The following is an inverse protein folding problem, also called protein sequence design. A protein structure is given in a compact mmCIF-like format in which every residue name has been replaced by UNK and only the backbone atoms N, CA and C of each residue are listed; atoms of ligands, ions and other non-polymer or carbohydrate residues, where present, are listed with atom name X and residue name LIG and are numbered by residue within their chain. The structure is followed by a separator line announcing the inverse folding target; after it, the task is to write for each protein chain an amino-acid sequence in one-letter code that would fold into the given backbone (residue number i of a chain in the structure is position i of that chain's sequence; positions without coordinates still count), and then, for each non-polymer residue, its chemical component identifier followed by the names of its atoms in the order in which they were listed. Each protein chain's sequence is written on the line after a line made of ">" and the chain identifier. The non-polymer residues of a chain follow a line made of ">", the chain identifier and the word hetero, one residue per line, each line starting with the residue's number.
data_IF_151617181829
#
_entry.id   IF_151617181829
#
_cell.length_a   1.000
_cell.length_b   1.000
_cell.length_c   1.000
_cell.angle_alpha   90.00
_cell.angle_beta   90.00
_cell.angle_gamma   90.00
#
_symmetry.space_group_name_H-M   'P 1'
#
loop_
_entity.id
_entity.type
_entity.pdbx_description
1 polymer ?
#
# COMPACT_ATOMS: atom_id res chain seq x y z
N UNK A 1 -23.73 -46.81 -11.73
CA UNK A 1 -24.14 -45.40 -11.48
C UNK A 1 -25.03 -44.35 -12.92
N UNK A 2 -26.24 -44.54 -12.56
CA UNK A 2 -27.00 -43.84 -13.94
C UNK A 2 -26.25 -42.47 -14.64
N UNK A 3 -25.74 -42.19 -15.92
CA UNK A 3 -25.33 -41.11 -16.02
C UNK A 3 -26.17 -39.60 -16.10
N UNK A 4 -27.46 -40.03 -16.37
CA UNK A 4 -28.66 -38.89 -15.98
C UNK A 4 -28.30 -38.58 -14.27
N UNK A 5 -28.46 -39.49 -13.50
CA UNK A 5 -28.38 -39.20 -12.18
C UNK A 5 -26.73 -38.76 -11.69
N UNK A 6 -25.73 -38.32 -12.26
CA UNK A 6 -24.36 -37.99 -12.07
C UNK A 6 -24.77 -36.01 -13.28
N UNK A 7 -25.23 -36.25 -13.88
CA UNK A 7 -25.54 -34.85 -14.19
C UNK A 7 -26.23 -34.08 -13.56
N UNK A 8 -27.42 -34.33 -12.73
CA UNK A 8 -28.08 -33.95 -11.86
C UNK A 8 -27.73 -33.24 -11.04
N UNK A 9 -26.77 -34.34 -10.20
CA UNK A 9 -26.32 -34.01 -9.09
C UNK A 9 -25.14 -33.11 -9.37
N UNK A 10 -24.40 -32.89 -10.85
CA UNK A 10 -23.32 -32.09 -11.05
C UNK A 10 -24.27 -30.63 -11.01
N UNK A 11 -25.45 -30.34 -11.90
CA UNK A 11 -25.86 -29.41 -12.22
C UNK A 11 -26.64 -28.59 -10.52
N UNK A 12 -27.24 -29.65 -9.17
CA UNK A 12 -27.45 -29.46 -8.17
C UNK A 12 -26.04 -28.53 -7.67
N UNK A 13 -25.08 -29.35 -7.65
CA UNK A 13 -23.72 -28.62 -7.34
C UNK A 13 -23.61 -27.45 -8.12
N UNK A 14 -23.25 -27.39 -8.96
CA UNK A 14 -22.95 -26.27 -9.56
C UNK A 14 -24.00 -24.78 -9.30
N UNK A 15 -25.41 -25.36 -9.52
CA UNK A 15 -26.21 -24.32 -8.67
C UNK A 15 -26.36 -23.89 -7.45
N UNK A 16 -25.66 -24.68 -6.70
CA UNK A 16 -25.76 -24.15 -4.79
C UNK A 16 -24.19 -23.58 -4.92
N UNK A 17 -23.14 -23.65 -5.79
CA UNK A 17 -22.00 -22.92 -5.83
C UNK A 17 -22.26 -21.46 -6.40
N UNK A 18 -23.55 -21.73 -7.32
CA UNK A 18 -23.12 -20.33 -7.61
C UNK A 18 -24.53 -19.51 -6.94
N UNK A 19 -25.30 -20.35 -5.89
CA UNK A 19 -26.02 -19.16 -5.13
C UNK A 19 -25.32 -18.94 -3.69
N UNK A 20 -24.41 -19.78 -3.29
CA UNK A 20 -23.13 -19.48 -2.24
C UNK A 20 -22.52 -18.12 -2.71
N UNK A 21 -22.18 -18.07 -3.76
CA UNK A 21 -21.16 -17.16 -4.50
C UNK A 21 -21.78 -15.63 -4.44
N UNK A 22 -23.37 -15.96 -4.71
CA UNK A 22 -23.95 -14.47 -5.06
C UNK A 22 -24.53 -13.91 -3.79
N UNK A 23 -24.50 -14.84 -2.81
CA UNK A 23 -24.88 -14.58 -1.60
C UNK A 23 -23.65 -13.72 -0.89
N UNK A 24 -22.44 -14.85 -0.70
CA UNK A 24 -20.91 -14.33 -0.53
C UNK A 24 -20.93 -12.69 -0.72
N UNK A 25 -20.65 -12.53 -2.27
CA UNK A 25 -20.53 -11.12 -2.92
C UNK A 25 -21.66 -9.88 -2.52
N UNK A 26 -22.36 -10.27 -2.26
CA UNK A 26 -23.16 -8.69 -1.43
C UNK A 26 -23.06 -9.11 -0.22
N UNK A 27 -22.99 -10.36 0.49
CA UNK A 27 -22.48 -9.44 2.02
C UNK A 27 -21.11 -9.18 2.28
N UNK A 28 -20.43 -9.30 1.58
CA UNK A 28 -18.82 -8.86 0.82
C UNK A 28 -19.04 -7.39 0.68
N UNK A 29 -20.08 -6.96 0.33
CA UNK A 29 -20.51 -5.46 -0.59
C UNK A 29 -20.79 -5.02 0.68
N UNK A 30 -21.86 -5.70 1.42
CA UNK A 30 -22.38 -4.88 3.08
C UNK A 30 -21.08 -4.11 3.71
N UNK A 31 -20.10 -5.52 4.08
CA UNK A 31 -19.31 -5.46 5.09
C UNK A 31 -17.93 -4.33 4.72
N UNK A 32 -18.06 -4.07 2.98
CA UNK A 32 -16.74 -3.10 2.53
C UNK A 32 -18.12 -1.75 2.89
N UNK A 33 -19.38 -1.67 2.39
CA UNK A 33 -19.76 -0.24 3.05
C UNK A 33 -20.36 0.06 4.18
N UNK A 34 -20.14 -1.03 5.15
CA UNK A 34 -20.19 -0.90 6.79
C UNK A 34 -18.91 -0.06 7.31
N UNK A 35 -17.34 -0.79 6.65
CA UNK A 35 -16.39 -0.22 6.60
C UNK A 35 -16.06 1.41 6.54
N UNK A 36 -16.25 1.56 4.80
CA UNK A 36 -16.78 2.51 4.33
C UNK A 36 -17.42 3.56 4.98
N UNK A 37 -18.35 3.59 5.04
CA UNK A 37 -19.80 4.25 6.20
C UNK A 37 -18.65 4.81 8.11
N UNK A 38 -18.03 3.69 7.93
CA UNK A 38 -17.66 4.06 9.27
C UNK A 38 -16.20 4.96 9.51
N UNK A 39 -15.72 4.68 8.20
CA UNK A 39 -13.66 5.23 8.25
C UNK A 39 -14.15 6.45 7.38
N UNK A 40 -14.64 6.44 6.22
CA UNK A 40 -15.26 8.07 5.27
C UNK A 40 -16.18 8.86 5.89
N UNK A 41 -15.59 9.69 5.97
CA UNK A 41 -16.54 11.41 5.86
C UNK A 41 -16.11 12.43 4.75
N UNK A 42 -17.67 12.90 4.72
CA UNK A 42 -17.14 13.72 3.70
C UNK A 42 -17.47 15.35 4.58
N UNK A 43 -15.88 16.17 3.82
CA UNK A 43 -15.50 16.31 3.09
C UNK A 43 -14.26 15.14 2.96
N UNK A 44 -13.70 14.57 1.74
CA UNK A 44 -12.90 13.18 2.53
C UNK A 44 -11.47 13.94 2.50
N UNK A 45 -10.59 12.93 3.16
CA UNK A 45 -9.21 13.68 3.34
C UNK A 45 -8.48 12.45 3.57
N UNK A 46 -7.04 12.19 2.64
CA UNK A 46 -6.21 11.43 2.82
C UNK A 46 -6.12 10.44 3.80
N UNK A 47 -6.12 10.84 4.73
CA UNK A 47 -6.25 9.85 6.02
C UNK A 47 -7.11 8.68 6.18
N UNK A 48 -8.23 9.47 5.37
CA UNK A 48 -9.73 8.23 5.68
C UNK A 48 -9.52 7.05 4.47
N UNK A 49 -8.36 7.41 3.73
CA UNK A 49 -8.23 6.02 2.80
C UNK A 49 -7.15 5.04 3.74
N UNK A 50 -6.61 5.44 4.67
CA UNK A 50 -6.01 4.31 5.56
C UNK A 50 -6.59 3.65 6.56
N UNK A 51 -7.92 2.81 5.69
CA UNK A 51 -8.81 1.96 6.43
C UNK A 51 -8.77 0.43 5.84
N UNK A 52 -8.88 -0.16 6.95
CA UNK A 52 -9.18 -1.77 6.59
C UNK A 52 -9.65 -2.18 5.38
N UNK A 53 -9.60 -3.03 4.46
CA UNK A 53 -10.72 -4.24 3.63
C UNK A 53 -11.34 -4.87 3.73
N UNK A 54 -12.11 -5.41 4.05
CA UNK A 54 -13.12 -6.55 4.34
C UNK A 54 -11.62 -8.02 4.54
N UNK A 55 -11.07 -8.18 3.04
CA UNK A 55 -10.15 -9.11 3.44
C UNK A 55 -9.81 -9.35 4.71
N UNK A 56 -9.56 -7.86 5.80
CA UNK A 56 -9.10 -8.13 6.80
C UNK A 56 -9.50 -9.00 8.07
N UNK A 57 -10.98 -8.58 7.46
CA UNK A 57 -11.91 -9.20 8.97
C UNK A 57 -12.17 -10.93 8.26
N UNK A 58 -12.31 -11.13 7.20
CA UNK A 58 -12.89 -12.42 6.11
C UNK A 58 -12.64 -13.82 7.23
N UNK A 59 -11.53 -13.78 7.50
CA UNK A 59 -11.27 -15.09 8.58
C UNK A 59 -11.26 -14.98 9.94
N UNK A 60 -11.91 -13.55 10.59
CA UNK A 60 -12.68 -13.81 11.97
C UNK A 60 -13.76 -14.61 12.13
N UNK A 61 -13.93 -15.43 12.97
CA UNK A 61 -15.20 -15.79 13.03
C UNK A 61 -16.13 -15.54 13.42
N UNK A 62 -17.03 -14.01 14.02
CA UNK A 62 -17.64 -13.55 13.76
C UNK A 62 -18.39 -13.30 12.08
N UNK A 63 -17.21 -12.36 11.56
CA UNK A 63 -17.33 -12.22 9.84
C UNK A 63 -17.40 -13.12 9.35
N UNK A 64 -16.64 -14.62 9.42
CA UNK A 64 -17.17 -15.48 8.32
C UNK A 64 -18.17 -16.28 9.10
N UNK A 65 -18.85 -16.03 9.65
CA UNK A 65 -20.47 -16.74 10.20
C UNK A 65 -21.42 -15.66 9.44
N UNK A 66 -21.04 -14.49 9.83
CA UNK A 66 -21.98 -13.75 9.14
C UNK A 66 -21.74 -13.09 7.52
N UNK A 67 -20.73 -13.93 6.91
CA UNK A 67 -20.39 -13.69 5.52
C UNK A 67 -20.88 -15.01 5.29
N UNK A 68 -21.36 -16.28 5.87
CA UNK A 68 -21.81 -17.56 5.33
C UNK A 68 -23.03 -17.61 5.36
N UNK A 69 -24.02 -16.75 6.16
CA UNK A 69 -25.54 -16.53 6.73
C UNK A 69 -26.03 -16.70 5.31
N UNK A 70 -27.56 -17.95 5.22
CA UNK A 70 -28.33 -17.74 3.65
C UNK A 70 -28.61 -15.88 3.04
N UNK A 71 -28.97 -16.46 1.83
CA UNK A 71 -29.64 -15.14 1.69
C UNK A 71 -30.82 -15.87 1.70
N UNK A 72 -31.56 -14.57 2.75
CA UNK A 72 -33.14 -14.03 3.33
C UNK A 72 -33.25 -13.17 2.58
N UNK A 73 -34.33 -13.05 2.09
CA UNK A 73 -35.09 -11.88 1.19
C UNK A 73 -36.44 -11.23 1.86
N UNK A 74 -36.28 -10.80 3.19
CA UNK A 74 -37.20 -10.87 4.04
C UNK A 74 -36.37 -9.49 4.95
N UNK A 75 -37.43 -8.39 5.33
CA UNK A 75 -36.94 -6.97 5.98
C UNK A 75 -36.07 -7.90 6.97
N UNK A 76 -34.94 -7.56 7.10
CA UNK A 76 -34.51 -7.68 8.07
C UNK A 76 -34.12 -6.36 9.18
N UNK A 77 -33.63 -7.01 10.72
CA UNK A 77 -32.96 -6.35 11.66
C UNK A 77 -31.80 -5.83 11.35
N UNK A 78 -31.43 -4.59 12.35
CA UNK A 78 -30.24 -4.31 11.89
C UNK A 78 -29.31 -5.39 11.38
N UNK A 79 -27.91 -5.07 10.81
CA UNK A 79 -27.31 -5.33 10.00
C UNK A 79 -26.11 -5.61 10.51
N UNK A 80 -25.45 -6.54 11.35
CA UNK A 80 -25.11 -7.33 12.00
C UNK A 80 -23.27 -6.47 11.50
N UNK A 81 -23.36 -6.32 10.22
CA UNK A 81 -21.97 -6.09 10.04
C UNK A 81 -21.61 -4.65 10.06
N UNK A 82 -22.81 -3.48 10.06
CA UNK A 82 -22.85 -2.14 10.48
C UNK A 82 -22.30 -2.18 11.91
N UNK A 83 -23.39 -3.14 12.72
CA UNK A 83 -22.88 -3.03 14.43
C UNK A 83 -21.24 -3.26 14.97
N UNK A 84 -20.94 -4.17 14.06
CA UNK A 84 -19.68 -4.78 14.10
C UNK A 84 -18.78 -3.78 13.77
N UNK A 85 -18.58 -3.10 12.98
CA UNK A 85 -17.39 -2.82 11.59
C UNK A 85 -16.67 -1.42 13.09
N UNK A 86 -17.51 -0.66 13.91
CA UNK A 86 -16.59 0.19 14.79
C UNK A 86 -14.96 -0.37 15.63
N UNK A 87 -16.09 -1.75 15.69
CA UNK A 87 -15.24 -2.48 16.99
C UNK A 87 -13.90 -2.81 16.24
N UNK A 88 -14.44 -3.40 14.99
CA UNK A 88 -13.28 -4.39 13.82
C UNK A 88 -12.48 -3.11 13.19
N UNK A 89 -12.80 -1.77 12.93
CA UNK A 89 -11.46 -1.08 12.82
C UNK A 89 -10.96 -0.50 13.69
N UNK A 90 -11.32 -0.47 15.16
CA UNK A 90 -10.47 0.31 16.10
C UNK A 90 -9.62 -1.11 16.41
N UNK A 91 -9.75 -2.51 16.50
CA UNK A 91 -9.34 -3.84 16.49
C UNK A 91 -7.38 -3.63 15.59
N UNK A 92 -8.15 -3.37 14.36
CA UNK A 92 -7.10 -3.83 13.13
C UNK A 92 -6.26 -2.55 13.24
N UNK A 93 -6.80 -1.28 13.70
CA UNK A 93 -5.54 -0.42 13.93
C UNK A 93 -4.71 -0.55 14.87
N UNK A 94 -5.46 -1.23 16.31
CA UNK A 94 -3.93 -2.14 17.04
C UNK A 94 -3.32 -2.69 16.45
N UNK A 95 -3.94 -3.58 15.89
CA UNK A 95 -3.25 -4.89 15.47
C UNK A 95 -2.15 -4.62 14.55
N UNK A 96 -2.52 -3.88 13.38
CA UNK A 96 -1.94 -3.09 12.25
C UNK A 96 -0.32 -2.43 13.34
N UNK A 97 -0.96 -1.51 13.93
CA UNK A 97 0.11 -0.44 14.39
C UNK A 97 1.00 -1.47 15.36
N UNK A 98 0.46 -3.15 16.08
CA UNK A 98 1.60 -3.44 16.97
C UNK A 98 2.34 -4.44 15.92
N UNK A 99 1.86 -5.09 14.82
CA UNK A 99 2.71 -5.94 13.60
C UNK A 99 3.51 -4.35 13.14
N UNK A 100 3.37 -3.44 12.81
CA UNK A 100 4.83 -2.38 12.17
C UNK A 100 5.14 -2.26 13.21
N UNK A 101 4.96 -2.01 14.51
CA UNK A 101 6.12 -1.17 15.25
C UNK A 101 7.19 -2.77 15.73
N UNK A 102 6.42 -3.93 15.90
CA UNK A 102 7.54 -5.09 15.88
C UNK A 102 8.39 -5.27 14.85
N UNK A 103 7.51 -5.36 13.70
CA UNK A 103 8.85 -5.07 12.65
C UNK A 103 10.01 -4.44 12.49
N UNK A 104 9.61 -2.40 12.66
CA UNK A 104 10.39 -1.53 12.97
C UNK A 104 11.89 -2.37 13.81
N UNK A 105 11.41 -2.79 15.29
CA UNK A 105 11.95 -2.80 16.64
C UNK A 105 13.53 -3.94 16.38
N UNK A 106 12.80 -4.66 14.69
CA UNK A 106 13.74 -6.25 14.46
C UNK A 106 14.68 -5.14 13.82
N UNK A 107 14.74 -3.86 13.01
CA UNK A 107 15.64 -3.72 12.07
C UNK A 107 16.04 -2.31 12.12
N UNK A 108 15.58 -1.63 13.70
CA UNK A 108 16.03 -0.35 14.54
C UNK A 108 17.08 -0.74 15.38
N UNK A 109 18.36 -0.23 15.75
CA UNK A 109 19.43 -0.72 16.63
C UNK A 109 19.37 -0.34 17.63
N UNK A 110 18.62 1.23 17.70
CA UNK A 110 18.23 1.71 19.01
C UNK A 110 17.44 2.66 19.14
N UNK A 111 16.26 2.67 19.89
CA UNK A 111 15.11 3.19 20.27
C UNK A 111 15.19 3.66 21.09
N UNK A 112 14.91 4.98 21.15
CA UNK A 112 14.86 6.22 22.42
C UNK A 112 14.20 6.18 23.18
N UNK A 113 14.40 6.13 24.37
CA UNK A 113 13.10 5.95 25.38
C UNK A 113 11.90 6.44 24.88
N UNK A 114 10.55 6.38 25.03
CA UNK A 114 9.79 7.32 25.00
C UNK A 114 8.77 7.75 23.78
N UNK A 115 9.68 7.42 22.33
CA UNK A 115 9.82 7.91 20.93
C UNK A 115 9.02 6.68 20.58
N UNK A 116 7.86 6.93 19.86
CA UNK A 116 6.84 6.01 19.10
C UNK A 116 8.49 5.69 18.09
N UNK A 117 8.54 4.59 17.50
CA UNK A 117 9.36 3.68 16.25
C UNK A 117 8.76 3.81 15.18
N UNK A 118 7.47 3.85 14.86
CA UNK A 118 6.75 4.57 13.73
C UNK A 118 6.86 5.61 13.09
N UNK A 119 6.89 6.51 14.36
CA UNK A 119 7.10 8.34 14.05
C UNK A 119 8.52 8.46 13.88
N UNK A 120 9.90 7.85 13.72
CA UNK A 120 11.21 8.25 13.77
C UNK A 120 10.93 8.57 11.94
N UNK A 121 11.81 9.49 11.78
CA UNK A 121 12.03 9.65 10.40
C UNK A 121 12.69 8.55 9.72
N UNK A 122 13.64 8.16 9.72
CA UNK A 122 14.40 7.02 9.51
C UNK A 122 13.65 5.62 9.39
N UNK A 123 12.26 5.61 10.07
CA UNK A 123 11.23 4.83 9.94
C UNK A 123 10.71 4.50 8.45
N UNK A 124 11.01 3.49 7.28
CA UNK A 124 10.93 3.46 6.32
C UNK A 124 10.52 2.05 6.07
N UNK A 125 9.71 1.79 5.32
CA UNK A 125 8.93 0.35 4.56
C UNK A 125 9.09 0.22 3.53
N UNK A 126 9.60 -1.25 2.52
CA UNK A 126 9.93 -0.73 1.53
C UNK A 126 9.28 -2.67 1.35
N UNK A 127 8.69 -2.66 -0.05
CA UNK A 127 7.78 -3.36 -0.54
C UNK A 127 8.86 -4.64 -1.60
N UNK A 128 8.75 -5.97 -1.04
CA UNK A 128 9.60 -6.59 -1.92
C UNK A 128 9.13 -6.85 -3.01
N UNK A 129 7.95 -7.04 -3.67
CA UNK A 129 7.31 -6.89 -4.87
C UNK A 129 7.56 -5.70 -5.50
N UNK A 130 7.71 -4.50 -4.81
CA UNK A 130 7.64 -3.51 -6.00
C UNK A 130 9.33 -3.21 -5.69
N UNK A 131 10.53 -3.27 -4.98
CA UNK A 131 11.98 -3.24 -5.43
C UNK A 131 12.54 -4.39 -6.01
N UNK A 132 11.81 -5.77 -6.23
CA UNK A 132 12.77 -6.76 -7.16
C UNK A 132 12.09 -6.47 -8.62
N UNK A 133 10.94 -5.80 -8.77
CA UNK A 133 10.62 -5.76 -10.54
C UNK A 133 10.79 -4.99 -11.02
N UNK A 134 12.44 -4.11 -10.78
CA UNK A 134 12.69 -3.25 -11.44
C UNK A 134 14.02 -3.80 -12.59
N UNK A 135 13.83 -5.53 -12.29
CA UNK A 135 15.01 -6.00 -13.61
C UNK A 135 14.45 -6.12 -14.99
N UNK A 136 12.89 -6.53 -15.13
CA UNK A 136 11.98 -7.04 -16.29
C UNK A 136 10.87 -6.38 -16.51
N UNK A 137 10.62 -5.50 -16.33
CA UNK A 137 9.04 -4.78 -16.64
C UNK A 137 9.41 -3.30 -16.96
N UNK A 138 8.69 -2.97 -18.53
CA UNK A 138 8.71 -2.04 -18.95
C UNK A 138 7.65 -1.03 -18.30
N UNK A 139 7.72 -1.24 -17.07
CA UNK A 139 6.67 0.01 -16.50
C UNK A 139 7.39 0.87 -14.82
N UNK A 140 8.53 1.43 -15.00
CA UNK A 140 9.01 2.08 -14.04
C UNK A 140 8.19 2.19 -12.66
N UNK A 141 7.91 1.06 -11.60
CA UNK A 141 7.19 1.74 -10.29
C UNK A 141 7.97 2.89 -9.95
N UNK A 142 6.99 4.24 -10.41
CA UNK A 142 7.71 5.37 -9.48
C UNK A 142 8.59 5.27 -7.98
N UNK A 143 9.69 6.30 -8.11
CA UNK A 143 10.57 6.17 -7.27
C UNK A 143 9.58 6.29 -5.58
N UNK A 144 8.90 6.85 -5.27
CA UNK A 144 7.55 6.91 -4.27
C UNK A 144 7.01 6.04 -3.73
N UNK A 145 6.77 4.98 -4.59
CA UNK A 145 5.86 3.71 -4.30
C UNK A 145 7.44 2.55 -3.66
N UNK A 146 8.55 3.23 -3.45
CA UNK A 146 9.04 2.04 -3.22
C UNK A 146 9.81 2.34 -1.86
N UNK A 147 8.96 3.64 -1.05
CA UNK A 147 9.40 3.88 0.58
C UNK A 147 7.59 4.30 0.86
N UNK A 148 7.72 3.89 1.91
CA UNK A 148 6.27 3.83 2.71
C UNK A 148 6.94 4.77 4.33
N UNK A 149 5.47 5.12 4.60
CA UNK A 149 6.41 5.37 6.06
C UNK A 149 4.56 4.82 6.71
N UNK A 150 4.56 5.16 7.80
CA UNK A 150 3.47 4.78 8.88
C UNK A 150 2.72 6.27 8.56
N UNK A 151 1.44 6.47 8.51
CA UNK A 151 0.55 5.62 8.30
C UNK A 151 0.52 5.31 6.51
N UNK A 152 0.59 5.62 5.66
CA UNK A 152 0.95 5.29 4.00
C UNK A 152 0.79 3.69 4.05
N UNK A 153 1.55 2.95 4.51
CA UNK A 153 2.22 1.88 4.25
C UNK A 153 1.19 1.17 4.14
N UNK A 154 -0.34 1.21 4.88
CA UNK A 154 -1.47 0.92 4.83
C UNK A 154 -1.95 0.67 3.63
N UNK A 155 -1.99 1.67 2.82
CA UNK A 155 -2.49 1.58 1.40
C UNK A 155 -1.73 0.84 0.41
N UNK A 156 -0.68 0.49 0.69
CA UNK A 156 0.12 -0.05 -0.17
C UNK A 156 -0.47 -1.65 -0.56
N UNK A 157 -0.59 -1.59 -2.37
CA UNK A 157 -1.86 -2.46 -2.79
C UNK A 157 -1.22 -3.55 -2.92
N UNK A 158 -0.03 -4.13 -3.01
CA UNK A 158 1.22 -5.44 -2.85
C UNK A 158 1.12 -5.63 -1.07
N UNK A 159 0.36 -5.27 -0.87
CA UNK A 159 0.41 -5.85 0.97
C UNK A 159 -0.67 -6.98 1.68
N UNK A 160 -1.89 -6.54 0.88
CA UNK A 160 -2.91 -7.72 0.57
C UNK A 160 -2.55 -8.60 -0.23
N UNK A 161 -1.92 -9.04 -0.92
CA UNK A 161 -1.67 -9.82 -2.09
C UNK A 161 -0.68 -10.48 -1.47
N UNK A 162 -1.01 -12.39 -1.88
CA UNK A 162 0.06 -13.08 -1.92
C UNK A 162 -0.16 -13.59 -3.36
N UNK A 163 1.24 -14.24 -3.71
CA UNK A 163 2.02 -14.91 -4.79
C UNK A 163 1.16 -16.00 -4.51
N UNK A 164 0.89 -16.99 -5.85
CA UNK A 164 1.23 -18.94 -5.33
C UNK A 164 0.11 -19.10 -6.27
N UNK A 165 0.10 -20.58 -6.90
CA UNK A 165 -1.01 -21.79 -7.16
C UNK A 165 -2.51 -21.39 -6.52
N UNK A 166 -3.48 -20.72 -7.30
CA UNK A 166 -4.94 -20.28 -6.63
C UNK A 166 -5.37 -21.87 -7.38
N UNK A 167 -6.34 -22.47 -6.94
CA UNK A 167 -6.67 -22.90 -5.42
C UNK A 167 -5.76 -24.13 -4.62
N UNK A 168 -5.74 -23.79 -3.20
CA UNK A 168 -4.75 -24.78 -2.36
C UNK A 168 -5.35 -25.60 -2.07
N UNK A 169 -4.81 -26.94 -2.48
CA UNK A 169 -5.89 -28.10 -2.36
C UNK A 169 -7.40 -28.36 -0.83
N UNK A 170 -6.20 -27.49 -0.36
CA UNK A 170 -6.37 -27.40 1.44
C UNK A 170 -7.75 -26.66 1.43
N UNK A 171 -7.99 -25.54 0.45
CA UNK A 171 -8.58 -24.70 1.29
C UNK A 171 -10.41 -24.59 0.85
N UNK A 172 -11.26 -24.35 2.21
CA UNK A 172 -12.66 -24.60 1.63
C UNK A 172 -13.33 -23.60 0.69
N UNK A 173 -14.39 -24.02 0.16
CA UNK A 173 -15.16 -22.98 -0.74
C UNK A 173 -15.16 -21.82 -0.14
N UNK A 174 -15.34 -21.24 0.81
CA UNK A 174 -15.56 -20.21 1.36
C UNK A 174 -13.93 -19.05 1.12
N UNK A 175 -13.22 -19.79 1.40
CA UNK A 175 -11.73 -19.23 1.27
C UNK A 175 -11.35 -19.13 0.10
N UNK A 176 -11.15 -20.42 -1.00
CA UNK A 176 -11.18 -20.09 -2.17
C UNK A 176 -12.31 -19.47 -3.30
N UNK A 177 -12.82 -18.22 -2.33
CA UNK A 177 -14.15 -17.36 -3.00
C UNK A 177 -13.45 -16.20 -2.54
N UNK A 178 -13.33 -15.57 -1.71
CA UNK A 178 -13.01 -14.57 -0.71
C UNK A 178 -11.65 -14.12 -0.91
N UNK A 179 -10.58 -15.26 -0.82
CA UNK A 179 -9.46 -14.72 -1.38
C UNK A 179 -9.18 -14.30 -3.18
N UNK A 180 -10.10 -14.56 -3.94
CA UNK A 180 -10.15 -13.79 -5.33
C UNK A 180 -10.03 -12.64 -5.27
N UNK A 181 -9.12 -11.88 -5.98
CA UNK A 181 -8.73 -10.83 -6.61
C UNK A 181 -10.02 -10.16 -7.01
N UNK A 182 -10.48 -10.48 -8.79
CA UNK A 182 -11.38 -10.51 -9.25
C UNK A 182 -13.13 -11.02 -8.49
N UNK A 183 -12.86 -11.68 -7.06
CA UNK A 183 -14.19 -12.07 -6.70
C UNK A 183 -15.53 -10.89 -6.77
N UNK A 184 -15.28 -9.33 -6.78
CA UNK A 184 -16.07 -8.64 -6.38
C UNK A 184 -16.74 -8.19 -7.97
N UNK A 185 -15.76 -8.53 -9.47
CA UNK A 185 -15.93 -8.05 -10.38
C UNK A 185 -17.12 -9.17 -11.24
N UNK A 186 -18.10 -8.36 -12.03
CA UNK A 186 -19.05 -9.34 -12.92
C UNK A 186 -18.33 -10.34 -13.66
N UNK A 187 -17.53 -10.19 -14.22
CA UNK A 187 -16.48 -10.53 -15.19
C UNK A 187 -15.67 -12.21 -14.56
N UNK A 188 -16.23 -12.74 -13.17
CA UNK A 188 -15.39 -13.85 -12.69
C UNK A 188 -15.40 -14.75 -13.38
N UNK A 189 -16.42 -15.75 -13.71
CA UNK A 189 -17.08 -17.00 -14.34
C UNK A 189 -16.08 -16.78 -15.90
N UNK A 190 -16.02 -15.55 -16.48
CA UNK A 190 -14.70 -16.15 -17.50
C UNK A 190 -14.12 -15.81 -17.69
N UNK A 191 -12.90 -15.31 -16.36
CA UNK A 191 -11.23 -15.40 -16.36
C UNK A 191 -10.72 -16.62 -15.29
N UNK A 192 -11.71 -17.27 -14.64
CA UNK A 192 -11.21 -18.63 -14.51
C UNK A 192 -10.76 -20.00 -15.29
N UNK A 193 -11.39 -19.53 -16.22
CA UNK A 193 -11.58 -20.36 -16.83
C UNK A 193 -10.20 -20.40 -18.01
N UNK A 194 -9.84 -19.70 -18.71
CA UNK A 194 -9.26 -18.67 -19.32
C UNK A 194 -7.51 -18.40 -18.98
N UNK A 195 -7.19 -17.99 -17.24
CA UNK A 195 -6.09 -17.51 -17.16
C UNK A 195 -6.37 -17.25 -15.87
N UNK A 196 -5.94 -18.31 -15.29
CA UNK A 196 -5.44 -18.72 -13.86
C UNK A 196 -4.90 -17.69 -12.67
N UNK A 197 -5.55 -16.97 -12.05
CA UNK A 197 -5.16 -16.12 -11.45
C UNK A 197 -3.66 -16.62 -10.49
N UNK A 198 -2.49 -16.02 -10.65
CA UNK A 198 -1.31 -16.08 -9.80
C UNK A 198 -1.07 -15.67 -8.41
N UNK A 199 -2.46 -14.80 -8.05
CA UNK A 199 -2.23 -14.27 -7.18
C UNK A 199 -3.48 -14.10 -6.05
N UNK A 200 -3.69 -13.99 -4.89
CA UNK A 200 -4.61 -13.91 -3.79
C UNK A 200 -4.84 -12.97 -2.78
N UNK A 201 -5.98 -12.47 -2.71
CA UNK A 201 -6.06 -11.30 -1.62
C UNK A 201 -6.09 -12.09 -0.35
N UNK A 202 -4.49 -11.37 0.90
CA UNK A 202 -5.32 -11.82 2.09
C UNK A 202 -4.91 -10.43 2.85
N UNK A 203 -5.56 -10.85 4.26
CA UNK A 203 -5.22 -9.43 5.57
C UNK A 203 -4.20 -9.02 5.44
N UNK A 204 -3.86 -7.84 5.78
CA UNK A 204 -2.31 -7.11 5.89
C UNK A 204 -1.86 -7.87 7.10
N UNK A 205 -0.62 -8.08 6.10
CA UNK A 205 0.68 -8.69 6.47
C UNK A 205 2.04 -7.73 6.40
N UNK A 206 2.92 -8.08 7.32
CA UNK A 206 4.14 -7.33 6.78
C UNK A 206 4.88 -8.24 6.66
N UNK A 207 4.52 -9.13 6.10
CA UNK A 207 5.31 -10.68 5.38
C UNK A 207 5.85 -10.18 3.91
N UNK A 208 5.05 -9.18 2.91
CA UNK A 208 5.53 -8.24 2.20
C UNK A 208 6.33 -7.23 1.92
N UNK A 209 6.98 -6.64 3.19
CA UNK A 209 7.81 -5.98 3.25
C UNK A 209 9.13 -6.51 3.22
N UNK A 210 9.91 -6.30 2.65
CA UNK A 210 11.38 -6.13 2.61
C UNK A 210 12.00 -6.48 4.24
N UNK A 211 13.06 -7.74 4.32
CA UNK A 211 13.06 -8.03 5.68
C UNK A 211 14.95 -8.36 6.03
N UNK A 212 15.40 -8.39 7.33
CA UNK A 212 16.95 -8.86 7.71
C UNK A 212 17.93 -7.70 6.67
N UNK A 213 18.65 -8.08 6.72
CA UNK A 213 19.39 -6.86 6.02
C UNK A 213 19.47 -5.75 4.89
N UNK A 214 18.31 -6.28 3.95
CA UNK A 214 17.92 -5.29 3.02
C UNK A 214 16.86 -4.14 3.99
N UNK A 215 15.89 -4.26 4.69
CA UNK A 215 15.41 -3.82 5.57
C UNK A 215 16.40 -2.78 5.98
N UNK A 216 17.57 -3.19 7.00
CA UNK A 216 18.17 -2.80 7.55
C UNK A 216 19.15 -1.45 6.81
N UNK A 217 19.49 -1.59 6.02
CA UNK A 217 20.40 -0.95 4.29
C UNK A 217 19.52 -0.32 3.87
N UNK A 218 17.98 0.13 3.54
CA UNK A 218 17.00 0.83 3.50
C UNK A 218 17.17 2.27 4.65
N UNK A 219 16.78 1.29 6.47
CA UNK A 219 16.68 2.29 7.27
C UNK A 219 18.14 3.21 7.52
N UNK A 220 18.98 2.40 7.04
CA UNK A 220 21.34 3.28 7.02
C UNK A 220 20.65 4.28 5.86
N UNK A 221 20.31 4.17 4.83
CA UNK A 221 20.33 4.59 3.68
C UNK A 221 19.03 6.15 3.97
N UNK A 222 17.94 5.90 4.47
CA UNK A 222 17.25 7.10 4.97
C UNK A 222 17.39 7.53 6.42
N UNK A 223 18.42 6.94 6.80
CA UNK A 223 19.57 7.86 7.87
C UNK A 223 20.33 8.54 7.86
N UNK A 224 21.51 8.23 6.80
CA UNK A 224 22.07 9.34 5.59
C UNK A 224 21.55 10.48 5.42
N UNK A 225 20.64 10.44 4.33
CA UNK A 225 19.29 11.43 3.72
C UNK A 225 18.75 12.29 5.00
N UNK A 226 18.33 11.54 6.18
CA UNK A 226 17.90 12.69 7.23
C UNK A 226 19.22 13.33 8.21
N UNK A 227 20.45 13.19 8.35
CA UNK A 227 21.73 13.48 8.84
C UNK A 227 22.26 14.58 8.05
N UNK A 228 21.86 14.38 6.45
CA UNK A 228 22.35 15.64 5.27
C UNK A 228 21.64 16.63 5.19
N UNK A 229 20.76 16.32 5.80
CA UNK A 229 19.17 17.46 6.14
C UNK A 229 19.40 18.18 7.26
N UNK A 230 20.58 17.67 8.23
CA UNK A 230 20.79 18.99 9.36
C UNK A 230 20.31 18.18 10.35
N UNK A 231 19.78 16.72 10.69
CA UNK A 231 18.30 16.42 11.35
C UNK A 231 19.36 14.96 12.36
N UNK A 232 18.56 14.83 13.40
CA UNK A 232 19.11 13.49 14.52
C UNK A 232 19.09 12.34 13.60
N UNK A 233 19.50 11.47 12.86
CA UNK A 233 19.18 10.71 12.57
C UNK A 233 18.90 9.43 13.35
N UNK A 234 18.94 9.60 14.63
CA UNK A 234 18.03 8.68 15.78
C UNK A 234 16.89 8.86 16.56
N UNK A 235 16.90 10.11 16.23
CA UNK A 235 15.50 10.73 17.47
C UNK A 235 14.62 11.66 16.51
N UNK A 236 15.39 12.38 15.06
CA UNK A 236 14.46 13.18 14.26
C UNK A 236 12.97 12.26 13.88
N UNK A 237 11.79 12.89 14.00
CA UNK A 237 10.73 12.50 13.92
C UNK A 237 9.95 12.84 12.18
N UNK A 238 9.60 12.05 11.89
CA UNK A 238 8.83 11.82 10.42
C UNK A 238 7.89 14.03 10.43
N UNK A 239 8.00 14.26 11.46
CA UNK A 239 7.28 15.74 11.07
C UNK A 239 8.44 16.62 11.16
N UNK A 240 9.32 16.64 11.63
CA UNK A 240 10.26 17.45 11.69
C UNK A 240 10.79 17.13 10.19
N UNK A 241 10.85 16.26 9.80
CA UNK A 241 11.71 15.84 8.32
C UNK A 241 10.75 16.58 7.42
N UNK A 242 9.37 16.36 7.71
CA UNK A 242 8.43 17.33 6.54
C UNK A 242 8.76 18.64 6.61
N UNK A 243 9.08 19.42 7.62
CA UNK A 243 8.75 20.30 8.54
C UNK A 243 10.35 21.34 7.94
N UNK A 244 11.28 20.46 7.69
CA UNK A 244 12.86 21.00 7.70
C UNK A 244 12.80 21.83 6.16
N UNK A 245 12.29 21.41 5.11
CA UNK A 245 11.76 22.14 4.03
C UNK A 245 13.30 22.28 3.35
N UNK A 246 14.25 20.79 3.78
CA UNK A 246 15.70 21.36 2.84
C UNK A 246 15.80 20.43 1.78
N UNK A 247 16.74 20.57 1.07
CA UNK A 247 17.50 19.66 -0.20
C UNK A 247 18.37 19.30 -0.06
N UNK A 248 18.48 18.00 -0.95
CA UNK A 248 20.13 17.46 -0.72
C UNK A 248 20.68 17.65 -2.39
N UNK A 249 21.77 17.46 -2.30
CA UNK A 249 22.45 17.29 -3.83
C UNK A 249 23.47 15.78 -3.31
N UNK A 250 23.40 14.98 -4.39
CA UNK A 250 24.83 14.02 -4.74
C UNK A 250 26.20 14.71 -5.44
N UNK A 251 26.92 14.38 -4.36
CA UNK A 251 28.31 14.85 -4.42
C UNK A 251 29.37 14.04 -5.80
N UNK A 252 28.54 12.61 -5.41
CA UNK A 252 28.86 11.66 -6.38
C UNK A 252 28.49 12.00 -7.99
N UNK A 253 27.69 13.24 -8.41
CA UNK A 253 27.25 13.36 -9.50
C UNK A 253 27.92 15.04 -10.17
N UNK A 254 28.67 15.37 -9.25
CA UNK A 254 28.94 16.66 -9.71
C UNK A 254 30.82 16.47 -10.73
N UNK A 255 30.52 17.98 -11.70
CA UNK A 255 29.25 18.52 -12.09
C UNK A 255 29.57 17.96 -13.87
N UNK A 256 27.87 17.75 -14.14
CA UNK A 256 27.91 17.89 -15.63
C UNK A 256 27.53 19.14 -15.97
N UNK A 257 27.63 19.70 -16.90
CA UNK A 257 27.64 21.33 -17.15
C UNK A 257 27.09 22.05 -17.07
N UNK A 258 27.08 23.61 -17.56
CA UNK A 258 26.08 24.80 -16.71
C UNK A 258 24.39 24.61 -16.29
N UNK A 259 23.86 23.58 -17.28
CA UNK A 259 22.64 23.83 -17.16
C UNK A 259 21.98 22.15 -15.67
N UNK A 260 23.06 21.81 -15.47
CA UNK A 260 22.88 20.94 -14.73
C UNK A 260 22.41 21.11 -12.95
N UNK A 261 22.86 22.22 -12.42
CA UNK A 261 22.85 22.34 -11.04
C UNK A 261 21.66 21.90 -10.50
N UNK A 262 20.48 22.60 -11.14
CA UNK A 262 18.93 22.44 -10.61
C UNK A 262 18.51 21.00 -11.47
N UNK A 263 18.77 20.30 -11.51
CA UNK A 263 18.68 18.94 -12.07
C UNK A 263 18.83 17.72 -11.42
N UNK A 264 19.79 17.64 -10.37
CA UNK A 264 20.30 17.08 -9.41
C UNK A 264 20.37 17.64 -7.95
N UNK A 265 19.00 18.67 -7.68
CA UNK A 265 18.82 18.54 -6.36
C UNK A 265 17.44 17.92 -5.93
N UNK A 266 17.25 17.23 -4.48
CA UNK A 266 16.52 16.31 -4.36
C UNK A 266 15.68 16.70 -3.25
N UNK A 267 14.29 16.20 -3.29
CA UNK A 267 13.74 16.04 -1.85
C UNK A 267 14.33 14.99 -1.62
N UNK A 268 14.43 14.66 -0.13
CA UNK A 268 14.33 13.31 0.65
C UNK A 268 13.65 12.27 0.12
N UNK A 269 12.79 12.13 0.02
CA UNK A 269 11.99 11.06 -1.00
C UNK A 269 12.64 10.69 -2.19
N UNK A 270 13.38 11.51 -3.21
CA UNK A 270 14.13 11.89 -4.14
C UNK A 270 15.38 11.42 -4.13
N UNK A 271 16.25 11.50 -2.73
CA UNK A 271 17.74 11.57 -2.70
C UNK A 271 17.53 9.84 -1.93
N UNK A 272 16.90 9.46 -1.45
CA UNK A 272 16.65 7.86 -1.20
C UNK A 272 16.46 7.31 -2.19
N UNK A 273 15.34 7.58 -3.14
CA UNK A 273 15.79 6.56 -4.27
C UNK A 273 16.95 6.72 -5.33
N UNK A 274 17.38 7.90 -5.18
CA UNK A 274 18.70 8.01 -6.19
C UNK A 274 19.43 7.39 -5.43
N UNK A 275 19.75 7.14 -3.85
CA UNK A 275 20.71 6.34 -3.61
C UNK A 275 20.81 5.13 -4.15
N UNK A 276 20.06 4.69 -4.29
CA UNK A 276 19.36 3.48 -4.51
C UNK A 276 19.97 2.98 -6.00
N UNK A 277 19.70 4.23 -6.55
CA UNK A 277 20.33 3.85 -8.78
C UNK A 277 22.30 3.20 -8.32
N UNK A 278 22.69 4.22 -7.10
CA UNK A 278 24.34 3.93 -7.02
C UNK A 278 24.63 2.97 -5.75
N UNK A 279 24.03 2.20 -5.54
CA UNK A 279 24.46 1.41 -4.44
C UNK A 279 23.83 0.23 -4.26
N UNK A 280 22.10 -0.12 -5.07
CA UNK A 280 20.72 -1.13 -5.25
C UNK A 280 21.28 -1.39 -4.00
N UNK A 281 20.52 -2.44 -3.40
CA UNK A 281 20.43 -3.34 -2.20
C UNK A 281 21.67 -3.75 -1.51
N UNK A 282 22.86 -3.21 -2.00
CA UNK A 282 24.48 -3.58 -1.16
C UNK A 282 24.30 -3.28 0.16
N UNK A 283 24.91 -4.02 1.32
CA UNK A 283 24.72 -3.96 2.53
C UNK A 283 26.11 -3.32 3.10
N UNK A 284 27.19 -2.82 1.82
CA UNK A 284 28.19 -2.58 2.42
C UNK A 284 27.98 -1.22 2.51
N UNK A 285 28.80 -0.90 3.76
CA UNK A 285 29.20 0.72 4.02
C UNK A 285 30.77 0.97 3.81
N UNK A 286 30.59 2.05 2.85
CA UNK A 286 31.37 2.90 2.33
C UNK A 286 31.79 4.23 2.21
N UNK A 287 33.12 5.01 2.49
CA UNK A 287 33.30 6.30 3.04
C UNK A 287 32.34 7.05 1.73
N UNK A 288 32.50 6.84 0.27
CA UNK A 288 32.14 7.68 -0.50
C UNK A 288 30.46 7.57 -0.45
N UNK A 289 29.60 6.35 0.28
CA UNK A 289 28.11 6.03 0.70
C UNK A 289 27.66 7.12 1.95
N UNK A 290 28.55 7.66 2.74
CA UNK A 290 28.74 8.72 3.86
C UNK A 290 28.78 9.77 3.80
N UNK A 291 29.48 10.06 2.50
CA UNK A 291 29.76 11.30 2.08
C UNK A 291 28.82 12.02 0.55
N UNK A 292 27.93 11.08 0.02
CA UNK A 292 27.14 11.35 -0.77
C UNK A 292 26.69 12.64 -0.93
N UNK A 293 25.87 12.56 0.12
CA UNK A 293 24.73 13.88 0.43
C UNK A 293 25.25 15.18 1.22
N UNK A 294 24.96 15.90 0.12
CA UNK A 294 25.25 17.39 1.14
C UNK A 294 23.93 18.40 0.69
N UNK A 295 23.49 18.82 1.71
CA UNK A 295 22.68 20.26 2.02
C UNK A 295 22.72 21.63 1.03
N UNK A 296 21.88 21.33 0.24
CA UNK A 296 21.82 23.09 -0.73
C UNK A 296 20.75 24.28 0.30
N UNK A 297 22.10 25.03 0.81
CA UNK A 297 21.51 25.93 1.51
C UNK A 297 22.69 27.57 0.68
N UNK A 298 22.08 26.99 -0.82
CA UNK A 298 22.48 28.56 -1.57
C UNK A 298 21.03 29.00 -1.95
N UNK A 299 21.20 29.86 -1.37
CA UNK A 299 19.87 30.96 -1.83
C UNK A 299 19.21 31.16 -3.22
N UNK A 300 20.20 30.98 -3.86
CA UNK A 300 19.57 31.38 -6.02
C UNK A 300 19.10 29.95 -5.94
N UNK A 301 20.09 28.89 -5.48
CA UNK A 301 19.67 27.68 -6.32
C UNK A 301 18.13 27.16 -5.40
N UNK A 302 17.74 27.74 -4.54
CA UNK A 302 16.54 27.64 -3.27
C UNK A 302 15.36 28.23 -4.00
N UNK A 303 15.59 29.66 -4.69
CA UNK A 303 14.61 30.02 -5.17
C UNK A 303 14.49 29.55 -6.46
N UNK A 304 15.35 28.78 -6.85
CA UNK A 304 14.93 28.19 -8.74
C UNK A 304 14.49 27.19 -8.28
N UNK A 305 14.57 26.36 -7.06
CA UNK A 305 13.90 25.21 -6.95
C UNK A 305 12.03 25.62 -6.51
N UNK A 306 11.87 26.56 -5.61
CA UNK A 306 10.38 26.93 -5.48
C UNK A 306 9.71 27.61 -6.52
N UNK A 307 10.92 28.06 -7.94
CA UNK A 307 10.20 28.52 -8.89
C UNK A 307 9.61 27.20 -9.92
N UNK A 308 10.74 26.31 -10.01
CA UNK A 308 10.21 25.10 -10.62
C UNK A 308 9.51 24.13 -9.98
N UNK A 309 9.55 24.19 -8.61
CA UNK A 309 8.43 23.13 -7.98
C UNK A 309 6.25 22.91 -8.58
N UNK A 310 5.70 23.96 -9.16
CA UNK A 310 4.47 24.01 -9.14
C UNK A 310 4.53 23.20 -10.64
N UNK A 311 5.54 23.59 -11.56
CA UNK A 311 5.44 22.84 -12.51
C UNK A 311 5.89 21.51 -12.56
N UNK A 312 7.09 20.74 -11.86
CA UNK A 312 7.35 19.71 -11.79
C UNK A 312 5.87 19.09 -10.78
N UNK A 313 5.10 19.58 -9.51
CA UNK A 313 3.80 18.95 -8.89
C UNK A 313 3.20 18.72 -10.21
N UNK A 314 2.87 19.85 -11.51
CA UNK A 314 1.78 19.52 -12.23
C UNK A 314 1.96 18.53 -13.25
N UNK A 315 3.57 18.46 -13.36
CA UNK A 315 3.88 17.18 -14.25
C UNK A 315 3.45 15.82 -13.77
N UNK A 316 3.95 15.82 -12.28
CA UNK A 316 3.61 14.79 -11.60
C UNK A 316 2.13 14.00 -11.72
N UNK A 317 1.04 15.18 -11.41
CA UNK A 317 -0.28 15.24 -11.64
C UNK A 317 -1.11 14.73 -12.76
N UNK A 318 0.15 14.73 -13.94
CA UNK A 318 -0.04 14.57 -15.54
C UNK A 318 0.08 13.30 -15.66
N UNK A 319 0.72 12.31 -14.65
CA UNK A 319 1.13 10.83 -14.93
C UNK A 319 -0.28 10.58 -14.61
N UNK A 320 0.07 9.26 -15.82
CA UNK A 320 -1.68 8.48 -15.47
C UNK A 320 -1.49 7.54 -15.02
N UNK A 321 -0.60 6.89 -13.98
CA UNK A 321 -0.85 6.01 -12.87
C UNK A 321 -1.22 6.60 -11.54
N UNK A 322 -1.42 7.87 -10.94
CA UNK A 322 -1.75 7.97 -9.52
C UNK A 322 -3.08 7.75 -9.79
N UNK A 323 -3.91 7.05 -8.44
CA UNK A 323 -5.08 6.50 -8.04
C UNK A 323 -5.58 7.93 -7.07
N UNK A 324 -7.03 8.30 -7.82
CA UNK A 324 -7.80 9.52 -7.22
C UNK A 324 -9.20 9.23 -6.34
N UNK A 325 -9.02 10.08 -5.79
CA UNK A 325 -10.73 9.71 -4.63
C UNK A 325 -11.20 11.47 -4.56
N UNK A 326 -12.54 11.14 -5.12
CA UNK A 326 -13.53 12.47 -4.91
C UNK A 326 -13.15 12.79 -3.29
N UNK A 327 -13.59 13.88 -3.03
CA UNK A 327 -13.34 14.74 -1.61
C UNK A 327 -14.75 14.81 -1.12
N UNK A 328 -15.84 14.38 -2.43
CA UNK A 328 -17.19 15.08 -2.17
C UNK A 328 -18.05 13.72 -2.84
N UNK A 329 -17.76 13.25 -3.18
CA UNK A 329 -18.97 11.63 -3.41
C UNK A 329 -17.71 10.54 -2.56
N UNK A 330 -18.07 9.44 -3.38
CA UNK A 330 -17.79 7.84 -3.06
C UNK A 330 -16.40 7.33 -3.96
N UNK A 331 -16.86 8.31 -5.44
CA UNK A 331 -16.45 7.97 -6.37
C UNK A 331 -14.40 7.16 -6.00
N UNK A 332 -13.55 6.62 -6.91
CA UNK A 332 -12.60 6.46 -6.65
C UNK A 332 -12.31 5.49 -8.12
N UNK A 333 -10.41 6.14 -8.93
CA UNK A 333 -10.16 5.81 -9.90
C UNK A 333 -9.47 6.13 -10.43
N UNK A 334 -8.39 5.62 -11.20
CA UNK A 334 -7.17 6.17 -11.71
C UNK A 334 -7.51 7.39 -12.90
N UNK A 335 -6.60 8.35 -12.19
CA UNK A 335 -6.70 9.45 -12.92
C UNK A 335 -7.24 9.82 -14.74
N UNK A 336 -7.05 8.76 -15.44
CA UNK A 336 -7.56 8.28 -16.82
C UNK A 336 -8.93 8.57 -16.47
N UNK A 337 -9.61 8.63 -15.38
CA UNK A 337 -10.85 8.32 -15.53
C UNK A 337 -11.67 9.30 -15.21
N UNK A 338 -11.16 10.00 -14.62
CA UNK A 338 -11.66 11.27 -13.49
C UNK A 338 -12.30 12.28 -14.26
N UNK A 339 -12.33 12.16 -15.80
CA UNK A 339 -13.07 13.19 -16.58
C UNK A 339 -14.52 12.94 -16.99
N UNK A 340 -14.68 11.63 -16.46
CA UNK A 340 -16.24 10.73 -16.51
C UNK A 340 -17.04 11.28 -15.47
N UNK A 341 -15.95 11.55 -14.31
CA UNK A 341 -16.79 11.34 -12.64
C UNK A 341 -17.02 13.15 -12.73
N UNK A 342 -16.19 13.99 -13.38
CA UNK A 342 -16.51 15.38 -13.35
C UNK A 342 -17.16 15.88 -14.02
N UNK A 343 -17.73 15.53 -14.99
CA UNK A 343 -18.88 15.58 -16.02
C UNK A 343 -20.50 15.36 -15.56
N UNK A 344 -20.47 14.77 -14.65
CA UNK A 344 -21.87 13.87 -13.63
C UNK A 344 -21.45 15.26 -12.61
#
# INVERSE_FOLDING_TARGET
>A
MNALQATLDKARADLNAHIIRIGLRMRYSDLEDAIRKHCIQLPRTAQMMLHPKPIDFVFTPKCRTALERPLEFGFRAEDPLKTMAPMLVKRWNIDVKKKLTRYMRRHLRRIPAGVDPLNLAVAVFTCAHCTDVSRDCRGSIPARARIMRYPEVLCHQCLPLEHGNLPNAEDDLYTRIVTRPNFIKDNYERNEEQDPLSWRCVPFDTGRLENGPVAVANIERMRRVVSALGLDGARATTDELKACGGWLRCTLCEPGGPEEPVKRVYDWVAAFDHENVHFGNSIESGAERNGMWQRVDQPELLATVQELEPAARKALLSDRRPYWCCSLCNYESSIRYIKTHLKD
#
